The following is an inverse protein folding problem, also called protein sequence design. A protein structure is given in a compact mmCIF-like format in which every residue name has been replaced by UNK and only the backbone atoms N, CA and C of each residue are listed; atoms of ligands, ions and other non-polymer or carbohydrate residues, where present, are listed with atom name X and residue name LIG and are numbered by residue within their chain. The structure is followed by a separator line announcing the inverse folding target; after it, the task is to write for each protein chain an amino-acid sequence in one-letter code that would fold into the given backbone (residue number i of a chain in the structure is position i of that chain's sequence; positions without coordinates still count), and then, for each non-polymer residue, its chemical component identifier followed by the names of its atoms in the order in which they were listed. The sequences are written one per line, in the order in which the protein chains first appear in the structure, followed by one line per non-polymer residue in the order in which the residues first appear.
data_IF_671458074823
#
_entry.id   IF_671458074823
#
_cell.length_a   1.000
_cell.length_b   1.000
_cell.length_c   1.000
_cell.angle_alpha   90.00
_cell.angle_beta   90.00
_cell.angle_gamma   90.00
#
_symmetry.space_group_name_H-M   'P 1'
#
loop_
_entity.id
_entity.type
_entity.pdbx_description
1 polymer ?
#
# COMPACT_ATOMS: atom_id res chain seq x y z
N UNK A 1 45.50 3.95 36.75
CA UNK A 1 44.60 4.90 36.50
C UNK A 1 44.87 5.03 35.02
N UNK A 2 43.93 4.44 34.63
CA UNK A 2 43.14 4.83 32.84
C UNK A 2 41.70 3.58 32.55
N UNK A 3 40.93 4.70 32.24
CA UNK A 3 39.65 3.80 31.89
C UNK A 3 39.09 4.01 30.46
N UNK A 4 38.87 2.72 30.30
CA UNK A 4 37.77 2.84 29.03
C UNK A 4 37.18 3.90 27.94
N UNK A 5 37.21 3.63 26.72
CA UNK A 5 36.67 5.03 25.58
C UNK A 5 36.54 3.66 24.48
N UNK A 6 35.40 3.38 23.95
CA UNK A 6 34.88 2.35 23.21
C UNK A 6 34.61 3.53 21.72
N UNK A 7 35.38 3.28 20.65
CA UNK A 7 35.03 3.45 18.92
C UNK A 7 34.53 2.70 18.17
N UNK A 8 33.79 1.39 18.24
CA UNK A 8 33.37 0.67 17.48
C UNK A 8 33.12 1.63 16.01
N UNK A 9 33.89 1.91 14.95
CA UNK A 9 33.58 2.71 13.73
C UNK A 9 33.04 1.22 13.26
N UNK A 10 31.80 1.79 12.75
CA UNK A 10 30.65 1.01 11.23
C UNK A 10 31.52 0.52 10.32
N UNK A 11 31.73 -0.66 10.04
CA UNK A 11 32.39 -0.84 9.06
C UNK A 11 31.06 -1.67 7.97
N UNK A 12 30.61 -0.99 6.87
CA UNK A 12 29.56 -1.18 6.14
C UNK A 12 29.64 -2.46 5.22
N UNK A 13 28.78 -3.70 6.43
CA UNK A 13 28.74 -4.71 5.54
C UNK A 13 28.16 -4.44 4.30
N UNK A 14 28.60 -4.63 2.92
CA UNK A 14 28.26 -4.79 1.53
C UNK A 14 28.02 -6.35 2.05
N UNK A 15 26.88 -6.61 1.91
CA UNK A 15 26.18 -7.78 2.33
C UNK A 15 24.47 -7.73 1.80
N UNK A 16 24.38 -8.41 0.74
CA UNK A 16 23.09 -8.78 -0.15
C UNK A 16 22.76 -7.54 -1.34
N UNK A 17 22.76 -7.99 -2.79
CA UNK A 17 22.20 -7.20 -3.38
C UNK A 17 20.33 -7.35 -3.44
N UNK A 18 20.09 -6.17 -2.85
CA UNK A 18 18.57 -6.18 -3.58
C UNK A 18 19.01 -5.96 -4.78
N UNK A 19 18.91 -6.85 -5.54
CA UNK A 19 18.13 -6.28 -7.21
C UNK A 19 16.59 -5.35 -6.86
N UNK A 20 16.39 -5.19 -7.36
CA UNK A 20 15.15 -3.97 -6.92
C UNK A 20 14.31 -4.56 -5.71
N UNK A 21 14.16 -4.49 -4.55
CA UNK A 21 13.74 -4.95 -3.24
C UNK A 21 12.28 -4.56 -4.15
N UNK A 22 11.54 -5.72 -4.52
CA UNK A 22 10.15 -6.07 -4.57
C UNK A 22 9.81 -5.53 -3.04
N UNK A 23 9.42 -4.26 -2.87
CA UNK A 23 9.16 -3.41 -1.93
C UNK A 23 7.81 -4.16 -1.42
N UNK A 24 7.79 -5.06 -0.59
CA UNK A 24 6.38 -5.42 0.32
C UNK A 24 5.55 -5.20 -0.22
N UNK A 25 4.24 -5.42 -0.73
CA UNK A 25 2.80 -4.62 -0.91
C UNK A 25 2.83 -3.36 -0.22
N UNK A 26 3.05 -2.86 -0.70
CA UNK A 26 2.18 -1.59 0.61
C UNK A 26 0.26 -1.47 0.70
N UNK A 27 0.21 -0.96 1.75
CA UNK A 27 -1.24 -1.23 1.61
C UNK A 27 -2.04 -0.62 0.98
N UNK A 28 -1.46 0.31 -0.24
CA UNK A 28 -2.11 1.32 -1.17
C UNK A 28 -2.40 0.07 -2.52
N UNK A 29 -0.60 -1.13 -2.68
CA UNK A 29 -1.16 -1.97 -3.43
C UNK A 29 -2.39 -3.06 -3.45
N UNK A 30 -2.75 -3.26 -2.07
CA UNK A 30 -3.42 -4.11 -1.56
C UNK A 30 -4.90 -3.71 -2.10
N UNK A 31 -4.79 -2.32 -1.92
CA UNK A 31 -6.06 -1.65 -2.38
C UNK A 31 -6.45 -1.46 -3.66
N UNK A 32 -5.24 -1.21 -4.41
CA UNK A 32 -5.49 -1.28 -6.05
C UNK A 32 -5.92 -2.39 -6.61
N UNK A 33 -5.41 -3.47 -5.75
CA UNK A 33 -5.93 -4.71 -6.45
C UNK A 33 -7.00 -5.50 -6.17
N UNK A 34 -7.60 -4.47 -4.82
CA UNK A 34 -9.08 -4.94 -4.19
C UNK A 34 -9.75 -4.29 -5.29
N UNK A 35 -9.84 -3.10 -5.55
CA UNK A 35 -10.20 -2.39 -6.53
C UNK A 35 -10.57 -2.70 -7.75
N UNK A 36 -9.21 -3.11 -8.19
CA UNK A 36 -9.01 -4.23 -9.55
C UNK A 36 -10.09 -5.08 -9.73
N UNK A 37 -10.32 -6.06 -9.41
CA UNK A 37 -11.26 -7.46 -8.59
C UNK A 37 -12.43 -6.91 -8.77
N UNK A 38 -12.74 -6.07 -8.40
CA UNK A 38 -14.10 -5.36 -8.18
C UNK A 38 -14.28 -4.77 -9.34
N UNK A 39 -13.97 -4.11 -10.02
CA UNK A 39 -13.91 -3.40 -11.43
C UNK A 39 -14.27 -4.55 -12.37
N UNK A 40 -13.35 -5.49 -12.31
CA UNK A 40 -13.92 -6.60 -13.14
C UNK A 40 -14.44 -7.45 -12.96
N UNK A 41 -15.50 -7.51 -11.56
CA UNK A 41 -16.61 -8.44 -11.09
C UNK A 41 -17.85 -8.10 -11.47
N UNK A 42 -18.71 -9.05 -12.27
CA UNK A 42 -19.87 -8.54 -13.36
C UNK A 42 -20.92 -8.40 -12.69
N UNK A 43 -20.82 -8.54 -11.32
CA UNK A 43 -22.10 -8.56 -10.26
C UNK A 43 -22.15 -7.29 -9.50
N UNK A 44 -20.84 -6.20 -9.64
CA UNK A 44 -20.81 -4.77 -9.47
C UNK A 44 -21.84 -4.19 -10.31
N UNK A 45 -22.48 -3.11 -10.01
CA UNK A 45 -23.42 -2.46 -11.00
C UNK A 45 -22.16 -1.42 -11.40
N UNK A 46 -23.01 -0.79 -12.92
CA UNK A 46 -21.78 0.15 -13.50
C UNK A 46 -21.56 1.29 -13.05
N UNK A 47 -22.13 1.93 -12.36
CA UNK A 47 -22.33 2.96 -11.17
C UNK A 47 -21.21 2.84 -9.90
N UNK A 48 -21.23 1.78 -9.91
CA UNK A 48 -20.28 1.55 -8.49
C UNK A 48 -18.94 1.21 -8.85
N UNK A 49 -18.93 0.44 -10.24
CA UNK A 49 -17.59 0.22 -10.83
C UNK A 49 -16.39 1.55 -11.44
N UNK A 50 -17.61 2.83 -12.10
CA UNK A 50 -17.10 4.08 -12.15
C UNK A 50 -16.70 4.40 -10.99
N UNK A 51 -17.32 4.48 -9.93
CA UNK A 51 -16.37 4.87 -8.41
C UNK A 51 -15.75 4.66 -7.59
N UNK A 52 -15.50 3.09 -7.92
CA UNK A 52 -14.19 2.10 -7.89
C UNK A 52 -13.08 2.77 -8.95
N UNK A 53 -13.18 2.89 -9.85
CA UNK A 53 -12.32 3.96 -10.68
C UNK A 53 -12.15 5.27 -10.32
N UNK A 54 -12.68 5.76 -9.81
CA UNK A 54 -12.27 7.10 -8.94
C UNK A 54 -11.35 7.35 -7.95
N UNK A 55 -11.98 6.29 -7.33
CA UNK A 55 -11.42 5.81 -6.14
C UNK A 55 -10.16 5.70 -6.48
N UNK A 56 -9.60 4.44 -7.14
CA UNK A 56 -8.20 4.50 -7.73
C UNK A 56 -7.71 5.77 -8.06
N UNK A 57 -8.43 6.67 -8.94
CA UNK A 57 -7.45 8.14 -9.50
C UNK A 57 -7.21 8.82 -8.08
N UNK A 58 -8.38 8.84 -7.48
CA UNK A 58 -7.96 9.79 -6.04
C UNK A 58 -6.94 9.54 -5.63
N UNK A 59 -7.16 7.66 -4.99
CA UNK A 59 -5.68 7.44 -3.95
C UNK A 59 -4.48 7.58 -4.37
N UNK A 60 -4.25 7.46 -5.99
CA UNK A 60 -3.34 7.79 -7.34
C UNK A 60 -2.60 9.04 -7.02
N UNK A 61 -3.48 9.92 -7.11
CA UNK A 61 -3.35 11.24 -6.66
C UNK A 61 -2.75 11.85 -5.60
N UNK A 62 -3.62 11.39 -4.39
CA UNK A 62 -3.09 11.37 -3.04
C UNK A 62 -1.62 11.03 -2.36
N UNK A 63 -1.09 9.80 -2.98
CA UNK A 63 0.17 9.33 -3.13
C UNK A 63 1.14 10.29 -3.71
N UNK A 64 0.67 10.57 -4.62
CA UNK A 64 1.58 11.63 -5.40
C UNK A 64 1.56 13.09 -4.77
N UNK A 65 0.91 13.40 -4.25
CA UNK A 65 0.92 14.92 -3.57
C UNK A 65 1.74 14.69 -2.07
N UNK A 66 1.44 13.44 -1.57
CA UNK A 66 1.97 13.29 -0.45
C UNK A 66 3.60 13.32 -0.29
N UNK A 67 4.34 14.39 0.29
CA UNK A 67 5.47 14.92 0.35
C UNK A 67 5.70 14.66 1.37
N UNK A 68 5.65 14.49 2.43
CA UNK A 68 6.00 14.66 3.98
C UNK A 68 6.00 12.92 4.49
N UNK A 69 6.37 12.54 4.95
CA UNK A 69 6.63 11.17 5.73
C UNK A 69 5.30 10.97 6.65
N UNK A 70 4.77 11.75 6.99
CA UNK A 70 3.50 12.07 7.88
C UNK A 70 2.38 11.88 6.87
N UNK A 71 2.53 12.42 6.01
CA UNK A 71 1.30 12.47 4.65
C UNK A 71 1.20 11.45 4.50
N UNK A 72 2.47 10.45 3.79
CA UNK A 72 2.45 8.90 3.20
C UNK A 72 2.33 8.42 4.47
N UNK A 73 2.18 8.30 5.75
CA UNK A 73 1.52 7.59 6.18
C UNK A 73 0.40 7.34 7.03
N UNK A 74 -0.42 8.58 6.52
CA UNK A 74 -1.44 8.73 6.25
C UNK A 74 -2.29 8.22 5.35
N UNK A 75 -1.97 8.53 4.07
CA UNK A 75 -2.35 7.83 2.72
C UNK A 75 -2.12 6.45 2.71
N UNK A 76 -1.20 5.76 2.99
CA UNK A 76 -0.92 4.41 3.57
C UNK A 76 -2.03 4.25 4.56
N UNK A 77 -2.33 4.44 5.87
CA UNK A 77 -3.10 4.18 6.51
C UNK A 77 -4.60 4.26 6.15
N UNK A 78 -4.94 5.35 5.23
CA UNK A 78 -6.51 5.01 4.59
C UNK A 78 -6.20 3.94 3.42
N UNK A 79 -5.49 3.92 2.59
CA UNK A 79 -5.83 2.44 2.20
C UNK A 79 -5.44 1.27 3.08
N UNK A 80 -5.16 1.35 3.66
CA UNK A 80 -5.25 0.20 4.84
C UNK A 80 -6.28 -0.38 5.27
N UNK A 81 -7.29 0.78 5.77
CA UNK A 81 -8.50 1.28 6.47
C UNK A 81 -9.00 1.03 5.45
N UNK A 82 -9.24 1.22 4.09
CA UNK A 82 -10.29 0.76 2.79
C UNK A 82 -9.95 -0.50 2.26
N UNK A 83 -8.53 -1.17 2.16
CA UNK A 83 -8.60 -2.72 1.86
C UNK A 83 -9.68 -3.40 2.92
N UNK A 84 -9.71 -3.38 3.82
CA UNK A 84 -10.44 -3.85 5.68
C UNK A 84 -11.73 -4.03 4.91
N UNK A 85 -12.42 -2.74 4.44
CA UNK A 85 -14.08 -2.48 3.87
C UNK A 85 -14.11 -3.15 2.72
N UNK A 86 -13.01 -3.32 1.51
CA UNK A 86 -13.00 -3.87 0.58
C UNK A 86 -13.29 -5.35 0.58
N UNK A 87 -12.64 -5.72 1.23
CA UNK A 87 -12.35 -7.14 1.45
C UNK A 87 -13.85 -8.03 2.28
N UNK A 88 -14.51 -6.97 3.18
CA UNK A 88 -15.87 -7.36 3.42
C UNK A 88 -17.21 -7.07 2.37
N UNK A 89 -16.59 -6.19 1.75
CA UNK A 89 -17.02 -5.82 0.35
C UNK A 89 -17.76 -7.25 -0.93
N UNK A 90 -16.02 -8.22 -1.04
CA UNK A 90 -15.72 -8.78 -2.25
C UNK A 90 -16.81 -9.98 -1.96
N UNK A 91 -16.46 -10.86 -0.61
CA UNK A 91 -17.62 -12.03 -0.66
C UNK A 91 -18.92 -11.03 -0.93
N UNK A 92 -19.98 -9.77 0.15
CA UNK A 92 -21.27 -9.63 -0.53
C UNK A 92 -21.38 -9.49 -2.32
N UNK A 93 -20.52 -9.28 -2.97
CA UNK A 93 -20.79 -9.04 -4.33
C UNK A 93 -20.28 -10.33 -5.44
N UNK A 94 -20.29 -11.38 -4.46
CA UNK A 94 -19.81 -12.80 -4.99
C UNK A 94 -18.81 -13.15 -6.14
N UNK A 95 -17.53 -11.72 -6.03
CA UNK A 95 -16.61 -11.88 -6.51
C UNK A 95 -15.21 -12.48 -5.99
N UNK A 96 -15.72 -14.24 -6.38
CA UNK A 96 -14.74 -15.31 -6.01
C UNK A 96 -13.57 -14.96 -6.75
N UNK A 97 -12.52 -15.94 -6.22
CA UNK A 97 -10.84 -16.41 -7.01
C UNK A 97 -11.40 -16.20 -8.35
#
# INVERSE_FOLDING_TARGET
MEADGAEAKVEAEVGQGAGPLLAAPTSCDQYFASLELLARCEQIPLAAREGLAHARAAAETAIAVASEPEQRAAVEQACASAVEALQAAIPAFDCGP
#
